data_IF_110169110167
#
_entry.id   IF_110169110167
#
_cell.length_a   1.000
_cell.length_b   1.000
_cell.length_c   1.000
_cell.angle_alpha   90.00
_cell.angle_beta   90.00
_cell.angle_gamma   90.00
#
_symmetry.space_group_name_H-M   'P 1'
#
loop_
_entity.id
_entity.type
_entity.pdbx_description
1 polymer ?
#
# COMPACT_ATOMS: atom_id res chain seq x y z
N UNK A 1 15.96 31.05 15.60
CA UNK A 1 14.63 30.06 15.77
C UNK A 1 14.77 29.64 14.30
N UNK A 2 14.32 28.04 14.76
CA UNK A 2 14.31 27.23 13.25
C UNK A 2 13.99 27.24 12.37
N UNK A 3 13.96 28.02 11.02
CA UNK A 3 14.06 28.22 10.14
C UNK A 3 12.64 26.89 9.36
N UNK A 4 12.79 25.72 9.58
CA UNK A 4 11.90 24.52 9.12
C UNK A 4 10.46 24.85 9.38
N UNK A 5 10.38 25.10 10.95
CA UNK A 5 9.46 26.05 11.19
C UNK A 5 8.32 26.84 10.99
N UNK A 6 9.15 28.11 9.88
CA UNK A 6 8.46 28.70 8.98
C UNK A 6 7.79 28.62 7.46
N UNK A 7 8.42 27.62 7.18
CA UNK A 7 8.01 27.25 6.17
C UNK A 7 6.46 26.20 6.25
N UNK A 8 6.75 25.73 7.51
CA UNK A 8 5.81 24.36 7.89
C UNK A 8 4.50 25.48 8.39
N UNK A 9 4.65 26.64 8.78
CA UNK A 9 3.40 27.72 9.43
C UNK A 9 3.27 28.19 7.99
N UNK A 10 3.99 28.83 7.04
CA UNK A 10 3.37 29.42 6.19
C UNK A 10 2.03 28.63 4.68
N UNK A 11 2.97 26.69 5.12
CA UNK A 11 1.83 26.28 4.29
C UNK A 11 0.51 26.05 4.48
N UNK A 12 0.31 25.87 5.84
CA UNK A 12 -0.93 26.11 6.67
C UNK A 12 -1.48 27.08 6.47
N UNK A 13 -0.77 27.90 6.67
CA UNK A 13 -1.86 29.63 6.24
C UNK A 13 -2.01 29.36 4.89
N UNK A 14 -1.33 29.01 3.89
CA UNK A 14 -2.30 29.28 2.56
C UNK A 14 -2.60 28.13 1.82
N UNK A 15 -3.31 27.06 2.46
CA UNK A 15 -3.34 25.51 2.25
C UNK A 15 -4.00 25.42 1.09
N UNK A 16 -5.14 26.86 1.18
CA UNK A 16 -6.18 26.73 0.93
C UNK A 16 -6.02 27.38 -0.99
N UNK A 17 -4.86 28.24 -0.88
CA UNK A 17 -4.46 28.94 -2.69
C UNK A 17 -3.49 27.83 -3.02
N UNK A 18 -2.79 27.23 -2.29
CA UNK A 18 -1.65 26.00 -2.81
C UNK A 18 -2.53 24.67 -3.34
N UNK A 19 -4.23 24.48 -2.88
CA UNK A 19 -4.59 23.44 -3.62
C UNK A 19 -5.52 23.99 -4.69
N UNK A 20 -5.78 25.51 -4.66
CA UNK A 20 -6.07 26.19 -6.11
C UNK A 20 -5.30 26.06 -7.02
N UNK A 21 -4.23 26.42 -6.43
CA UNK A 21 -2.88 26.32 -7.85
C UNK A 21 -2.77 25.19 -8.15
N UNK A 22 -2.58 24.19 -7.10
CA UNK A 22 -2.23 22.89 -7.69
C UNK A 22 -3.26 22.21 -8.43
N UNK A 23 -4.64 22.27 -8.02
CA UNK A 23 -5.50 22.08 -9.53
C UNK A 23 -5.48 22.86 -10.26
N UNK A 24 -5.46 23.78 -10.26
CA UNK A 24 -5.19 24.94 -11.89
C UNK A 24 -4.12 24.32 -13.10
N UNK A 25 -2.94 23.87 -11.96
CA UNK A 25 -1.41 23.70 -13.21
C UNK A 25 -2.10 22.29 -13.56
N UNK A 26 -2.85 21.33 -12.56
CA UNK A 26 -3.22 19.95 -13.11
C UNK A 26 -4.32 19.87 -14.12
N UNK A 27 -5.64 20.96 -14.49
CA UNK A 27 -5.94 21.08 -15.26
C UNK A 27 -5.45 21.10 -16.50
N UNK A 28 -4.87 22.14 -16.34
CA UNK A 28 -4.26 23.31 -17.76
C UNK A 28 -3.59 21.75 -18.59
N UNK A 29 -2.42 21.49 -17.42
CA UNK A 29 -1.46 19.63 -18.05
C UNK A 29 -2.66 18.84 -18.45
N UNK A 30 -3.66 18.65 -17.60
CA UNK A 30 -5.12 17.37 -18.19
C UNK A 30 -5.25 17.77 -19.40
N UNK A 31 -5.40 19.05 -19.59
CA UNK A 31 -6.14 19.56 -20.93
C UNK A 31 -5.03 19.40 -22.29
N UNK A 32 -4.38 19.66 -21.91
CA UNK A 32 -3.04 19.68 -22.81
C UNK A 32 -2.81 18.41 -23.20
N UNK A 33 -2.75 17.53 -22.56
CA UNK A 33 -2.65 16.16 -22.64
C UNK A 33 -3.81 15.60 -23.26
N UNK A 34 -4.98 15.38 -22.70
CA UNK A 34 -5.94 15.61 -23.20
C UNK A 34 -6.66 15.63 -24.81
N UNK A 35 -6.08 17.16 -25.41
CA UNK A 35 -6.00 17.29 -25.92
C UNK A 35 -5.16 16.78 -27.40
N UNK A 36 -3.79 16.58 -26.90
CA UNK A 36 -2.77 16.06 -27.64
C UNK A 36 -3.17 14.45 -28.22
N UNK A 37 -3.30 13.52 -26.83
CA UNK A 37 -3.24 12.21 -26.96
C UNK A 37 -4.65 11.82 -26.75
N UNK A 38 -5.51 12.46 -27.33
CA UNK A 38 -7.18 11.98 -27.10
C UNK A 38 -7.03 10.19 -27.47
N UNK A 39 -6.17 9.53 -28.33
CA UNK A 39 -6.37 8.36 -28.68
C UNK A 39 -5.83 7.52 -27.81
N UNK A 40 -4.37 7.56 -27.37
CA UNK A 40 -3.76 7.02 -26.16
C UNK A 40 -4.51 7.15 -25.00
N UNK A 41 -5.01 8.14 -24.64
CA UNK A 41 -5.97 7.87 -23.69
C UNK A 41 -7.09 7.05 -23.48
N UNK A 42 -7.96 6.57 -24.89
CA UNK A 42 -9.06 6.39 -25.19
C UNK A 42 -8.23 4.87 -25.31
N UNK A 43 -7.42 4.31 -25.80
CA UNK A 43 -6.89 3.26 -25.60
C UNK A 43 -6.92 2.60 -24.78
N UNK A 44 -5.77 3.29 -23.52
CA UNK A 44 -5.62 3.18 -22.39
C UNK A 44 -7.25 3.02 -21.42
N UNK A 45 -8.19 3.74 -21.84
CA UNK A 45 -9.34 3.56 -21.10
C UNK A 45 -9.90 2.23 -21.48
N UNK A 46 -10.06 1.54 -22.71
CA UNK A 46 -10.95 0.54 -23.32
C UNK A 46 -9.88 -0.59 -22.86
N UNK A 47 -8.16 -0.55 -22.31
CA UNK A 47 -7.66 -1.45 -22.15
C UNK A 47 -8.01 -2.04 -20.53
N UNK A 48 -8.16 -0.77 -19.74
CA UNK A 48 -8.34 -0.65 -18.24
C UNK A 48 -10.26 -1.36 -17.84
N UNK A 49 -10.84 -0.83 -19.23
CA UNK A 49 -11.97 -1.81 -19.28
C UNK A 49 -12.24 -3.04 -19.45
N UNK A 50 -11.51 -3.36 -20.26
CA UNK A 50 -11.42 -4.76 -20.61
C UNK A 50 -10.30 -5.81 -19.35
N UNK A 51 -9.53 -4.71 -18.89
CA UNK A 51 -8.86 -5.55 -17.97
C UNK A 51 -9.77 -5.94 -17.05
N UNK A 52 -10.94 -5.07 -16.55
CA UNK A 52 -11.70 -4.97 -15.52
C UNK A 52 -12.96 -5.89 -15.58
N UNK A 53 -13.66 -6.39 -16.71
CA UNK A 53 -14.21 -7.17 -17.37
C UNK A 53 -14.06 -8.41 -17.49
N UNK A 54 -13.02 -8.67 -17.90
CA UNK A 54 -12.28 -10.19 -17.69
C UNK A 54 -12.03 -10.83 -16.20
N UNK A 55 -12.05 -9.85 -15.38
CA UNK A 55 -12.45 -10.46 -14.19
C UNK A 55 -13.52 -11.35 -13.25
N UNK A 56 -14.49 -10.95 -13.95
CA UNK A 56 -16.01 -11.43 -13.77
C UNK A 56 -15.99 -13.40 -13.32
N UNK A 57 -15.26 -14.23 -14.55
CA UNK A 57 -15.31 -15.66 -14.00
C UNK A 57 -14.56 -16.09 -13.17
N UNK A 58 -15.17 -16.51 -12.20
CA UNK A 58 -14.94 -17.25 -11.38
C UNK A 58 -14.68 -16.61 -9.74
N UNK A 59 -15.81 -16.11 -9.18
CA UNK A 59 -16.01 -16.07 -7.66
C UNK A 59 -16.45 -17.21 -7.49
N UNK A 60 -16.16 -17.86 -6.05
CA UNK A 60 -17.33 -18.91 -5.56
C UNK A 60 -17.80 -18.28 -4.77
N UNK A 61 -19.47 -18.54 -5.02
CA UNK A 61 -20.44 -18.85 -4.00
C UNK A 61 -20.16 -18.05 -2.69
N UNK A 62 -20.62 -16.95 -2.43
CA UNK A 62 -21.58 -16.74 -1.31
C UNK A 62 -21.37 -16.49 0.31
N UNK A 63 -20.62 -15.47 0.03
CA UNK A 63 -20.75 -14.60 1.82
C UNK A 63 -22.32 -14.35 1.84
N UNK A 64 -22.96 -15.33 2.78
CA UNK A 64 -24.19 -14.39 3.20
C UNK A 64 -24.64 -13.19 4.13
N UNK A 65 -24.39 -12.03 3.75
CA UNK A 65 -24.83 -10.48 4.30
C UNK A 65 -25.86 -10.66 4.91
N UNK A 66 -26.22 -11.13 5.70
CA UNK A 66 -27.27 -10.28 6.80
C UNK A 66 -27.56 -8.98 6.64
N UNK A 67 -28.66 -8.75 6.48
CA UNK A 67 -29.19 -7.25 6.19
C UNK A 67 -29.32 -6.89 7.44
N UNK A 68 -28.66 -5.72 7.65
CA UNK A 68 -29.18 -4.52 8.51
C UNK A 68 -28.95 -3.12 7.83
N UNK A 69 -29.91 -2.18 8.58
CA UNK A 69 -29.83 -0.90 7.89
C UNK A 69 -28.82 -0.11 7.63
N UNK A 70 -28.73 1.20 7.15
CA UNK A 70 -27.36 1.64 7.55
C UNK A 70 -28.10 3.03 8.24
N UNK A 71 -26.84 2.83 9.21
CA UNK A 71 -26.17 3.68 10.16
C UNK A 71 -25.55 4.48 9.70
N UNK A 72 -25.68 6.08 9.40
CA UNK A 72 -24.71 7.13 9.59
C UNK A 72 -23.39 6.53 10.03
N UNK A 73 -21.77 6.10 9.09
CA UNK A 73 -20.71 6.15 9.84
C UNK A 73 -20.41 7.33 9.78
N UNK A 74 -20.33 8.06 10.69
CA UNK A 74 -19.42 8.94 10.85
C UNK A 74 -18.00 9.13 10.80
N UNK A 75 -16.86 9.67 10.37
CA UNK A 75 -15.61 9.03 9.95
C UNK A 75 -14.93 9.23 11.54
N UNK A 76 -15.25 8.05 12.41
CA UNK A 76 -14.46 8.75 13.39
C UNK A 76 -13.27 7.63 13.11
N UNK A 77 -11.97 8.54 12.80
CA UNK A 77 -11.06 8.23 12.65
C UNK A 77 -9.95 7.21 14.12
N UNK A 78 -10.37 6.12 14.69
CA UNK A 78 -10.08 5.33 16.06
C UNK A 78 -8.47 5.73 15.89
N UNK A 79 -7.95 6.95 17.12
CA UNK A 79 -6.90 7.15 17.62
C UNK A 79 -6.41 5.56 17.56
N UNK A 80 -5.18 4.74 16.85
CA UNK A 80 -5.24 3.75 17.62
C UNK A 80 -4.01 3.73 18.51
N UNK A 81 -4.40 3.11 19.98
CA UNK A 81 -4.30 3.08 21.17
C UNK A 81 -2.98 1.86 20.87
N UNK A 82 -1.89 2.53 20.86
CA UNK A 82 -0.48 1.19 21.05
C UNK A 82 -0.86 0.41 22.12
N UNK A 83 -1.70 -0.51 22.13
CA UNK A 83 -1.40 -1.87 22.79
C UNK A 83 -0.54 -2.75 22.73
N UNK A 84 0.80 -3.05 23.82
CA UNK A 84 1.58 -3.85 23.61
C UNK A 84 0.87 -5.21 23.65
N UNK A 85 1.35 -6.18 22.92
CA UNK A 85 0.85 -7.79 22.96
C UNK A 85 0.80 -8.13 24.36
N UNK A 86 -0.08 -8.93 24.63
CA UNK A 86 0.12 -10.07 26.14
C UNK A 86 0.11 -10.68 26.12
N UNK A 87 -0.27 -11.81 24.58
CA UNK A 87 -0.28 -13.02 24.97
C UNK A 87 0.45 -13.27 23.44
N UNK A 88 0.95 -14.96 23.91
CA UNK A 88 2.12 -15.62 22.85
C UNK A 88 0.94 -15.68 21.32
N UNK A 89 1.72 -15.25 20.28
CA UNK A 89 1.78 -15.87 18.83
C UNK A 89 2.31 -16.14 18.25
N UNK A 90 2.05 -16.81 16.81
CA UNK A 90 2.55 -17.11 15.85
C UNK A 90 2.96 -15.96 14.84
N UNK A 91 4.39 -16.30 14.56
CA UNK A 91 4.94 -15.29 13.54
C UNK A 91 5.28 -16.62 12.32
N UNK A 92 3.89 -16.15 11.35
CA UNK A 92 4.97 -17.47 9.78
C UNK A 92 5.95 -17.02 9.64
N UNK A 93 6.56 -17.88 8.54
CA UNK A 93 7.70 -17.66 7.82
C UNK A 93 7.55 -16.67 6.91
N UNK A 94 8.28 -15.96 6.55
CA UNK A 94 8.40 -14.46 6.09
C UNK A 94 10.19 -14.20 5.34
N UNK A 95 9.89 -13.72 4.34
CA UNK A 95 11.28 -13.20 3.88
C UNK A 95 11.66 -11.44 4.69
N UNK A 96 12.37 -11.22 5.02
CA UNK A 96 13.51 -9.97 5.49
C UNK A 96 14.73 -9.40 5.13
N UNK A 97 14.39 -8.32 4.78
CA UNK A 97 15.54 -7.95 4.49
C UNK A 97 16.84 -7.42 5.55
N UNK A 98 17.89 -8.12 5.15
CA UNK A 98 19.56 -7.73 6.14
C UNK A 98 19.94 -6.00 5.99
N UNK A 99 19.89 -5.98 6.94
CA UNK A 99 21.08 -4.41 7.06
C UNK A 99 22.25 -4.50 7.35
N UNK A 100 23.54 -3.37 6.39
CA UNK A 100 24.27 -3.34 6.63
C UNK A 100 25.17 -3.96 5.05
N UNK A 101 24.65 -4.44 4.43
CA UNK A 101 25.10 -5.14 2.98
C UNK A 101 25.23 -6.82 3.10
N UNK A 102 24.36 -6.97 4.27
CA UNK A 102 25.04 -8.51 4.49
C UNK A 102 23.95 -9.51 3.84
N UNK A 103 24.19 -10.63 3.03
CA UNK A 103 24.02 -11.76 2.54
C UNK A 103 22.88 -12.44 3.10
N UNK A 104 22.19 -13.47 2.71
CA UNK A 104 21.60 -14.92 3.10
C UNK A 104 22.71 -15.84 3.05
N UNK A 105 23.05 -16.74 4.13
CA UNK A 105 23.82 -17.79 4.59
C UNK A 105 23.26 -18.44 3.41
N UNK A 106 24.12 -19.70 2.86
CA UNK A 106 24.47 -21.01 2.24
C UNK A 106 22.95 -21.61 2.72
N UNK A 107 22.94 -22.07 3.67
CA UNK A 107 21.64 -22.82 4.41
C UNK A 107 20.37 -22.30 3.92
N UNK A 108 20.50 -20.83 4.39
CA UNK A 108 18.83 -20.60 4.05
C UNK A 108 18.93 -19.90 2.50
N UNK A 109 19.31 -20.19 1.53
CA UNK A 109 19.31 -19.85 0.32
C UNK A 109 18.55 -21.35 0.08
N UNK A 110 19.40 -22.35 0.40
CA UNK A 110 19.39 -23.66 0.35
C UNK A 110 17.76 -24.21 1.09
N UNK A 111 17.37 -23.57 2.08
CA UNK A 111 15.96 -24.22 2.51
C UNK A 111 14.57 -22.85 1.72
N UNK A 112 15.20 -21.70 1.02
CA UNK A 112 14.07 -20.70 0.50
C UNK A 112 14.17 -21.92 -1.15
N UNK A 113 15.33 -22.34 -1.95
CA UNK A 113 14.78 -22.78 -3.02
C UNK A 113 14.23 -24.13 -2.76
N UNK A 114 14.70 -24.57 -1.86
CA UNK A 114 13.50 -25.72 -1.47
C UNK A 114 11.90 -25.73 -1.46
N UNK A 115 11.43 -24.67 -0.91
CA UNK A 115 10.21 -23.90 -0.66
C UNK A 115 10.34 -23.25 -2.32
N UNK A 116 10.78 -23.32 -3.20
CA UNK A 116 10.59 -22.44 -4.44
C UNK A 116 10.59 -20.81 -4.31
N UNK A 117 11.50 -20.37 -3.46
CA UNK A 117 11.40 -19.45 -3.46
C UNK A 117 13.25 -18.66 -3.55
N UNK A 118 12.83 -17.69 -4.39
CA UNK A 118 14.12 -17.06 -5.14
C UNK A 118 14.54 -15.82 -4.11
N UNK A 119 15.73 -15.93 -3.26
CA UNK A 119 16.22 -14.86 -2.41
C UNK A 119 16.88 -13.68 -2.65
N UNK A 120 16.14 -12.69 -3.00
CA UNK A 120 17.20 -11.53 -3.71
C UNK A 120 18.42 -11.09 -2.92
N UNK A 121 19.39 -10.09 -3.56
CA UNK A 121 20.39 -9.48 -2.82
C UNK A 121 19.58 -9.11 -1.35
N UNK A 122 20.60 -9.42 -0.07
CA UNK A 122 20.57 -8.62 0.91
C UNK A 122 18.61 -9.60 1.10
N UNK A 123 18.45 -10.68 1.34
CA UNK A 123 17.50 -10.85 1.66
C UNK A 123 17.53 -12.63 2.27
N UNK A 124 16.56 -13.08 3.47
CA UNK A 124 16.81 -14.24 4.14
C UNK A 124 15.34 -14.41 4.49
N UNK A 125 15.16 -16.19 4.45
CA UNK A 125 13.93 -16.78 4.65
C UNK A 125 13.84 -17.20 6.64
N UNK A 126 12.90 -16.39 7.31
CA UNK A 126 12.56 -16.16 8.17
C UNK A 126 11.94 -17.52 8.77
N UNK A 127 12.28 -18.34 9.30
CA UNK A 127 11.45 -19.72 9.84
C UNK A 127 10.05 -19.12 10.65
N UNK A 128 8.94 -19.80 10.88
CA UNK A 128 7.98 -19.57 11.39
C UNK A 128 8.67 -19.66 13.73
N UNK A 129 8.28 -18.63 13.56
CA UNK A 129 8.66 -18.53 15.06
C UNK A 129 7.48 -18.41 16.43
N UNK A 130 7.52 -18.13 17.37
CA UNK A 130 6.38 -18.01 18.39
C UNK A 130 6.63 -16.32 19.43
N UNK A 131 6.16 -15.47 19.35
CA UNK A 131 6.42 -14.38 20.16
C UNK A 131 6.00 -14.16 20.97
N UNK A 132 6.57 -13.70 22.51
CA UNK A 132 6.19 -13.39 23.71
C UNK A 132 5.85 -14.82 24.34
N UNK A 133 6.84 -15.60 23.70
CA UNK A 133 7.11 -16.93 24.72
C UNK A 133 7.82 -16.52 25.80
N UNK A 134 7.07 -17.31 26.93
CA UNK A 134 7.37 -17.45 28.27
C UNK A 134 9.08 -18.19 28.26
#
# INVERSE_FOLDING_TARGET
>A
MNEKHKFVNWVKDHKKQLLIAGISVTAVIGIIIGLKNKEAIKELWENLENSLSKTTEKLPESITIVKTDPQVIEEVIPVRLYTSPQETFGVSQHIRNLSGGRHHSIEKAAEAAALGIDLLPHQTLVDTYTKFAA
#
